data_IF_172776370833
#
_entry.id   IF_172776370833
#
_cell.length_a   1.000
_cell.length_b   1.000
_cell.length_c   1.000
_cell.angle_alpha   90.00
_cell.angle_beta   90.00
_cell.angle_gamma   90.00
#
_symmetry.space_group_name_H-M   'P 1'
#
loop_
_entity.id
_entity.type
_entity.pdbx_description
1 polymer ?
#
# COMPACT_ATOMS: atom_id res chain seq x y z
N UNK A 1 86.51 -14.80 -16.81
CA UNK A 1 85.20 -13.74 -17.02
C UNK A 1 84.36 -13.16 -16.69
N UNK A 2 84.26 -11.89 -15.77
CA UNK A 2 83.45 -10.79 -15.18
C UNK A 2 81.76 -11.26 -15.02
N UNK A 3 81.31 -11.25 -13.91
CA UNK A 3 80.02 -10.29 -13.34
C UNK A 3 79.61 -11.12 -12.03
N UNK A 4 80.15 -10.11 -11.04
CA UNK A 4 78.83 -9.18 -11.00
C UNK A 4 77.15 -9.39 -10.06
N UNK A 5 76.91 -9.70 -9.10
CA UNK A 5 76.48 -8.74 -8.04
C UNK A 5 74.70 -9.01 -8.84
N UNK A 6 73.67 -9.39 -7.80
CA UNK A 6 72.75 -8.14 -7.82
C UNK A 6 71.93 -8.73 -6.22
N UNK A 7 71.73 -8.13 -5.56
CA UNK A 7 70.66 -7.51 -4.86
C UNK A 7 68.94 -8.37 -4.42
N UNK A 8 68.87 -8.70 -3.28
CA UNK A 8 67.18 -9.03 -2.94
C UNK A 8 66.38 -7.71 -3.04
N UNK A 9 65.21 -8.17 -3.26
CA UNK A 9 63.95 -7.39 -2.90
C UNK A 9 62.87 -8.29 -2.86
N UNK A 10 62.42 -8.29 -2.18
CA UNK A 10 60.78 -8.85 -1.48
C UNK A 10 59.71 -7.75 -1.35
N UNK A 11 59.34 -8.03 -2.71
CA UNK A 11 57.91 -7.15 -2.86
C UNK A 11 56.63 -7.69 -2.56
N UNK A 12 55.88 -8.02 -0.98
CA UNK A 12 54.83 -8.84 -0.87
C UNK A 12 54.11 -7.84 -1.05
N UNK A 13 53.10 -8.06 -2.79
CA UNK A 13 51.77 -7.17 -2.75
C UNK A 13 50.63 -7.41 -1.82
N UNK A 14 50.34 -7.10 -0.52
CA UNK A 14 49.03 -7.72 -0.07
C UNK A 14 48.41 -6.60 -0.62
N UNK A 15 47.26 -7.42 -1.73
CA UNK A 15 46.08 -6.82 -2.38
C UNK A 15 45.02 -7.38 -0.88
N UNK A 16 44.98 -5.91 -0.18
CA UNK A 16 43.44 -5.45 0.65
C UNK A 16 42.58 -5.34 -0.44
N UNK A 17 42.07 -6.40 -0.28
CA UNK A 17 40.25 -6.26 -1.36
C UNK A 17 39.21 -5.59 -0.60
N UNK A 18 39.45 -4.03 -0.53
CA UNK A 18 38.21 -3.57 -0.03
C UNK A 18 36.98 -3.89 -0.68
N UNK A 19 36.48 -4.63 0.64
CA UNK A 19 35.04 -5.22 0.08
C UNK A 19 34.15 -3.17 -0.35
N UNK A 20 33.80 -3.03 -1.30
CA UNK A 20 32.82 -1.74 -1.34
C UNK A 20 31.31 -2.37 -1.07
N UNK A 21 31.24 -2.17 0.14
CA UNK A 21 29.68 -2.48 0.48
C UNK A 21 28.95 -1.18 -0.27
N UNK A 22 28.54 -1.51 -1.50
CA UNK A 22 26.95 -0.42 -1.77
C UNK A 22 26.50 -0.63 -0.96
N UNK A 23 26.10 0.17 -0.13
CA UNK A 23 24.52 0.19 0.35
C UNK A 23 23.63 0.86 -0.96
N UNK A 24 22.77 -0.13 -1.59
CA UNK A 24 22.27 -0.05 -2.20
C UNK A 24 21.01 0.66 -1.63
N UNK A 25 20.97 2.19 -2.37
CA UNK A 25 19.94 3.03 -1.57
C UNK A 25 19.06 2.86 -2.50
N UNK A 26 18.01 1.51 -1.42
CA UNK A 26 16.31 1.80 -2.39
C UNK A 26 15.75 3.11 -2.25
N UNK A 27 16.29 3.37 -4.13
CA UNK A 27 15.62 4.16 -4.77
C UNK A 27 13.77 4.20 -4.58
N UNK A 28 13.57 5.68 -3.70
CA UNK A 28 12.24 6.03 -3.74
C UNK A 28 11.43 5.18 -3.93
N UNK A 29 10.43 4.31 -3.98
CA UNK A 29 8.84 3.83 -5.00
C UNK A 29 8.44 3.14 -3.78
N UNK A 30 6.55 3.30 -4.60
CA UNK A 30 5.89 2.96 -4.21
C UNK A 30 4.91 2.02 -4.67
N UNK A 31 4.28 0.80 -3.63
CA UNK A 31 3.97 -0.52 -3.90
C UNK A 31 2.39 0.00 -4.01
N UNK A 32 1.98 -0.79 -4.87
CA UNK A 32 0.35 -0.82 -5.10
C UNK A 32 -0.73 -2.03 -5.44
N UNK A 33 -1.63 -2.28 -5.60
CA UNK A 33 -2.31 -3.37 -5.99
C UNK A 33 -3.01 -2.87 -6.81
N UNK A 34 -2.84 -3.44 -8.27
CA UNK A 34 -3.32 -3.12 -10.08
C UNK A 34 -3.82 -3.81 -10.23
N UNK A 35 -5.11 -2.81 -10.51
CA UNK A 35 -6.13 -3.98 -11.39
C UNK A 35 -6.32 -3.99 -12.88
N UNK A 36 -6.17 -5.14 -13.69
CA UNK A 36 -7.13 -5.31 -15.02
C UNK A 36 -7.42 -5.80 -15.50
N UNK A 37 -8.64 -5.61 -16.03
CA UNK A 37 -9.30 -6.71 -17.50
C UNK A 37 -8.82 -7.50 -18.16
N UNK A 38 -9.72 -8.58 -18.63
CA UNK A 38 -9.30 -10.01 -19.49
C UNK A 38 -8.20 -9.17 -20.37
N UNK A 39 -8.54 -8.09 -21.14
CA UNK A 39 -7.12 -7.26 -22.18
C UNK A 39 -6.02 -7.18 -21.27
N UNK A 40 -5.99 -6.87 -20.38
CA UNK A 40 -5.02 -6.62 -19.45
C UNK A 40 -4.53 -5.01 -19.31
N UNK A 41 -6.45 -4.07 -19.82
CA UNK A 41 -6.17 -2.95 -19.09
C UNK A 41 -6.14 -2.19 -17.80
N UNK A 42 -5.55 -1.57 -17.39
CA UNK A 42 -5.44 -0.85 -16.70
C UNK A 42 -6.90 -0.44 -15.89
N UNK A 43 -7.60 -0.62 -14.64
CA UNK A 43 -8.53 -0.34 -14.24
C UNK A 43 -8.75 0.74 -12.97
N UNK A 44 -7.70 0.18 -12.29
CA UNK A 44 -7.21 0.71 -11.04
C UNK A 44 -6.19 0.24 -10.28
N UNK A 45 -5.96 1.52 -9.13
CA UNK A 45 -4.34 1.33 -8.33
C UNK A 45 -5.18 1.69 -7.12
N UNK A 46 -4.46 0.58 -5.93
CA UNK A 46 -4.44 1.22 -4.52
C UNK A 46 -2.91 0.81 -3.71
N UNK A 47 -2.59 2.03 -3.41
CA UNK A 47 -1.15 2.04 -2.81
C UNK A 47 -1.17 0.88 -1.48
N UNK A 48 -0.31 0.44 -1.05
CA UNK A 48 0.25 -0.58 -0.11
C UNK A 48 1.70 0.09 0.10
N UNK A 49 1.58 0.55 1.81
CA UNK A 49 2.54 1.13 2.91
C UNK A 49 3.81 -0.02 3.25
N UNK A 50 4.84 0.62 2.64
CA UNK A 50 6.22 0.04 4.09
C UNK A 50 6.34 0.64 5.29
N UNK A 51 5.60 1.47 6.01
CA UNK A 51 5.57 1.64 6.92
C UNK A 51 4.16 1.90 7.81
N UNK A 52 4.05 1.60 8.85
CA UNK A 52 2.52 1.74 9.90
C UNK A 52 2.47 3.73 9.38
N UNK A 53 1.03 3.54 9.81
CA UNK A 53 0.58 5.28 9.55
C UNK A 53 -1.06 5.21 10.42
N UNK A 54 -1.66 5.91 10.91
CA UNK A 54 -2.78 5.85 11.53
C UNK A 54 -4.00 5.12 10.64
N UNK A 55 -4.82 4.65 10.89
CA UNK A 55 -5.84 3.99 9.84
C UNK A 55 -5.46 2.66 8.85
N UNK A 56 -3.89 2.26 9.07
CA UNK A 56 -3.73 1.18 8.44
C UNK A 56 -3.75 -0.23 9.37
N UNK A 57 -3.77 -1.40 9.06
CA UNK A 57 -3.26 -2.37 9.33
C UNK A 57 -2.41 -3.60 8.43
N UNK A 58 -1.71 -3.83 9.35
CA UNK A 58 -0.62 -5.06 8.70
C UNK A 58 -1.40 -5.93 8.08
N UNK A 59 -0.87 -6.02 6.61
CA UNK A 59 -0.92 -7.36 6.09
C UNK A 59 0.13 -8.27 5.53
N UNK A 60 0.01 -9.65 5.28
CA UNK A 60 1.51 -10.19 4.72
C UNK A 60 0.74 -10.07 2.99
N UNK A 61 1.38 -9.79 1.97
CA UNK A 61 0.82 -10.01 0.35
C UNK A 61 2.66 -10.43 0.13
N UNK A 62 2.62 -11.23 -0.50
CA UNK A 62 4.02 -11.50 -1.47
C UNK A 62 4.75 -12.41 -0.55
N UNK A 63 4.60 -12.75 0.86
CA UNK A 63 5.69 -13.05 1.97
C UNK A 63 6.12 -11.81 2.63
N UNK A 64 5.17 -10.34 2.29
CA UNK A 64 5.90 -9.53 2.70
C UNK A 64 5.03 -8.63 3.38
N UNK A 65 5.15 -7.80 4.83
CA UNK A 65 4.78 -6.97 5.36
C UNK A 65 4.32 -5.77 5.00
N UNK A 66 3.20 -5.48 4.72
CA UNK A 66 2.83 -3.93 4.37
C UNK A 66 1.64 -3.73 5.59
N UNK A 67 1.35 -2.13 4.79
CA UNK A 67 0.29 -1.48 5.84
C UNK A 67 -0.74 -1.17 4.57
N UNK A 68 -1.69 -1.06 5.29
CA UNK A 68 -3.07 -1.21 4.04
C UNK A 68 -4.59 -0.50 4.70
N UNK A 69 -5.29 0.09 4.15
CA UNK A 69 -6.26 0.45 4.67
C UNK A 69 -7.52 -0.56 4.45
N UNK A 70 -8.77 -0.97 5.18
CA UNK A 70 -9.79 -1.93 5.18
C UNK A 70 -10.26 -1.96 3.47
N UNK A 71 -10.76 -0.26 3.17
CA UNK A 71 -11.38 0.23 2.08
C UNK A 71 -10.03 -0.80 0.93
N UNK A 72 -8.80 -0.77 1.01
CA UNK A 72 -8.24 -1.52 0.11
C UNK A 72 -7.89 -2.77 0.02
N UNK A 73 -8.55 -3.37 1.06
CA UNK A 73 -9.09 -4.95 1.16
C UNK A 73 -10.29 -5.22 0.70
N UNK A 74 -10.95 -4.45 1.12
CA UNK A 74 -12.46 -4.64 0.77
C UNK A 74 -12.61 -4.08 -1.08
N UNK A 75 -11.86 -3.41 -1.32
CA UNK A 75 -11.66 -3.04 -2.86
C UNK A 75 -11.12 -4.23 -4.16
N UNK A 76 -10.39 -5.26 -3.33
CA UNK A 76 -9.60 -6.07 -3.94
C UNK A 76 -10.75 -7.06 -3.98
N UNK A 77 -11.28 -7.82 -3.09
CA UNK A 77 -12.39 -8.64 -3.19
C UNK A 77 -13.91 -8.20 -4.20
N UNK A 78 -13.93 -6.61 -4.33
CA UNK A 78 -14.64 -6.22 -5.02
C UNK A 78 -14.79 -6.46 -6.77
N UNK A 79 -13.00 -6.15 -6.94
CA UNK A 79 -12.51 -6.20 -8.48
C UNK A 79 -12.29 -7.55 -8.73
N UNK A 80 -12.22 -8.46 -8.18
CA UNK A 80 -12.25 -9.72 -8.66
C UNK A 80 -14.04 -10.66 -8.45
N UNK A 81 -14.95 -9.75 -7.49
CA UNK A 81 -15.84 -10.45 -7.74
C UNK A 81 -16.62 -9.69 -9.22
N UNK A 82 -15.94 -8.85 -9.79
CA UNK A 82 -16.22 -7.76 -11.44
C UNK A 82 -15.75 -9.06 -12.36
N UNK A 83 -14.29 -9.88 -11.98
CA UNK A 83 -14.02 -10.70 -13.26
C UNK A 83 -12.93 -9.82 -13.25
N UNK A 84 -11.69 -8.92 -12.63
CA UNK A 84 -10.29 -8.62 -12.98
C UNK A 84 -9.54 -9.04 -12.37
N UNK A 85 -8.56 -9.00 -12.92
CA UNK A 85 -7.54 -9.47 -12.30
C UNK A 85 -6.43 -8.62 -11.51
N UNK A 86 -5.93 -9.19 -10.80
CA UNK A 86 -5.04 -8.23 -9.67
C UNK A 86 -3.85 -8.38 -9.41
N UNK A 87 -2.77 -7.77 -9.17
CA UNK A 87 -1.19 -7.81 -9.12
C UNK A 87 -0.79 -6.99 -8.17
N UNK A 88 -0.14 -7.21 -7.08
CA UNK A 88 1.32 -6.31 -6.60
C UNK A 88 2.29 -5.63 -7.26
N UNK A 89 2.73 -4.58 -7.21
CA UNK A 89 3.37 -3.65 -8.17
C UNK A 89 4.19 -3.01 -7.95
N UNK A 90 5.57 -2.62 -7.64
CA UNK A 90 6.22 -1.55 -7.49
C UNK A 90 6.53 -0.59 -9.05
N UNK A 91 6.62 0.44 -8.48
CA UNK A 91 6.63 2.01 -9.07
C UNK A 91 7.96 2.25 -8.99
N UNK A 92 9.16 2.71 -9.63
CA UNK A 92 9.96 3.63 -9.19
C UNK A 92 10.52 4.89 -10.45
N UNK A 93 9.06 5.08 -10.97
CA UNK A 93 9.32 6.38 -12.00
C UNK A 93 9.66 5.64 -13.58
N UNK A 94 10.20 4.21 -13.53
CA UNK A 94 10.52 3.61 -15.33
C UNK A 94 9.46 2.80 -15.26
N UNK A 95 8.24 2.58 -15.00
CA UNK A 95 6.95 1.93 -14.88
C UNK A 95 6.80 1.06 -14.24
N UNK A 96 5.84 0.23 -14.14
CA UNK A 96 5.56 -1.17 -12.87
C UNK A 96 6.31 -2.19 -12.94
N UNK A 97 6.68 -3.03 -12.28
CA UNK A 97 7.44 -4.36 -11.96
C UNK A 97 6.33 -4.79 -11.12
N UNK A 98 6.17 -6.08 -11.43
CA UNK A 98 5.28 -6.83 -10.72
C UNK A 98 5.88 -7.70 -9.69
N UNK A 99 5.11 -7.72 -8.27
CA UNK A 99 5.86 -8.57 -7.24
C UNK A 99 5.00 -9.63 -7.25
N UNK A 100 3.97 -9.91 -7.08
CA UNK A 100 2.93 -11.19 -7.37
C UNK A 100 1.85 -10.87 -8.16
N UNK A 101 0.71 -12.21 -8.17
CA UNK A 101 -0.51 -12.37 -8.38
C UNK A 101 -1.10 -12.70 -7.47
N UNK A 102 -2.93 -11.98 -7.99
CA UNK A 102 -3.69 -12.65 -6.43
C UNK A 102 -3.75 -12.61 -5.15
N UNK A 103 -3.46 -10.92 -4.81
CA UNK A 103 -3.13 -10.35 -3.42
C UNK A 103 -4.67 -10.52 -2.95
N UNK A 104 -5.87 -10.70 -3.36
CA UNK A 104 -7.18 -11.40 -2.59
C UNK A 104 -7.45 -12.57 -2.16
N UNK A 105 -6.62 -13.57 -2.56
CA UNK A 105 -6.51 -15.11 -2.47
C UNK A 105 -5.39 -14.75 -0.82
N UNK A 106 -4.77 -14.03 -0.94
CA UNK A 106 -3.53 -13.87 0.34
C UNK A 106 -4.41 -13.35 1.95
N UNK A 107 -4.92 -12.27 1.43
CA UNK A 107 -5.94 -11.27 2.50
C UNK A 107 -7.18 -11.36 2.05
N UNK A 108 -7.90 -11.19 3.08
CA UNK A 108 -9.39 -10.59 2.90
C UNK A 108 -9.52 -10.46 4.15
N UNK A 109 -11.16 -9.65 3.89
CA UNK A 109 -11.52 -8.73 5.12
C UNK A 109 -12.22 -9.53 6.19
N UNK A 110 -11.99 -11.46 5.71
CA UNK A 110 -12.46 -12.16 7.02
C UNK A 110 -11.65 -12.00 7.86
N UNK A 111 -10.02 -12.61 7.53
CA UNK A 111 -8.57 -12.42 7.37
C UNK A 111 -7.96 -11.25 8.78
N UNK A 112 -8.72 -10.30 8.50
CA UNK A 112 -8.96 -9.18 9.33
C UNK A 112 -9.77 -9.18 10.62
N UNK A 113 -10.82 -9.85 10.85
CA UNK A 113 -12.29 -9.97 11.54
C UNK A 113 -13.45 -9.29 11.27
N UNK A 114 -13.35 -9.02 9.60
CA UNK A 114 -15.56 -8.00 9.17
C UNK A 114 -15.43 -9.24 8.28
N UNK A 115 -16.62 -8.88 8.92
CA UNK A 115 -17.80 -10.12 8.38
C UNK A 115 -18.85 -9.87 7.07
N UNK A 116 -18.44 -8.11 7.27
CA UNK A 116 -19.59 -7.60 6.53
C UNK A 116 -19.19 -7.23 4.83
N UNK A 117 -20.10 -6.58 4.31
CA UNK A 117 -20.02 -7.00 2.25
C UNK A 117 -18.90 -5.81 2.18
N UNK A 118 -17.94 -6.36 1.23
CA UNK A 118 -17.07 -5.52 1.21
C UNK A 118 -17.30 -4.16 0.42
N UNK A 119 -18.94 -4.27 -0.51
CA UNK A 119 -19.39 -2.53 -0.57
C UNK A 119 -19.86 -1.76 0.47
N UNK A 120 -19.99 -2.31 1.57
CA UNK A 120 -20.47 -1.57 2.87
C UNK A 120 -18.86 -0.65 3.14
N UNK A 121 -17.91 -1.36 3.04
CA UNK A 121 -16.92 -0.96 3.99
C UNK A 121 -15.70 0.06 2.91
N UNK A 122 -16.03 0.07 1.50
CA UNK A 122 -15.08 1.00 0.43
C UNK A 122 -16.15 2.27 0.65
N UNK A 123 -17.52 2.78 1.41
CA UNK A 123 -18.21 3.74 1.33
C UNK A 123 -17.17 4.23 2.78
N UNK A 124 -16.72 4.25 3.65
CA UNK A 124 -16.59 3.99 5.14
C UNK A 124 -14.54 4.24 5.13
N UNK A 125 -14.36 5.51 4.03
CA UNK A 125 -12.62 5.69 3.70
C UNK A 125 -12.22 6.25 5.01
N UNK A 126 -12.85 6.36 5.98
CA UNK A 126 -11.84 6.74 8.18
C UNK A 126 -11.88 5.23 8.65
N UNK A 127 -11.27 5.84 9.66
CA UNK A 127 -11.22 5.45 10.92
C UNK A 127 -12.47 4.38 10.86
N UNK A 128 -12.91 2.91 11.34
CA UNK A 128 -13.60 2.32 11.37
C UNK A 128 -14.10 2.95 12.55
N UNK A 129 -14.96 3.41 12.54
CA UNK A 129 -16.02 4.45 13.39
C UNK A 129 -17.23 3.71 13.45
N UNK A 130 -17.88 2.67 14.42
CA UNK A 130 -18.89 2.01 14.98
C UNK A 130 -19.97 2.94 13.81
N UNK A 131 -20.73 1.90 12.94
CA UNK A 131 -21.93 2.72 12.30
C UNK A 131 -22.90 3.90 12.93
N UNK A 132 -23.17 2.96 13.82
CA UNK A 132 -24.28 3.48 14.65
C UNK A 132 -23.78 5.14 15.13
N UNK A 133 -22.32 5.09 15.39
CA UNK A 133 -21.78 6.97 15.98
C UNK A 133 -21.72 7.68 15.02
N UNK A 134 -21.91 7.20 13.63
CA UNK A 134 -21.90 8.88 12.73
C UNK A 134 -23.51 9.24 12.69
N UNK A 135 -24.62 8.48 12.76
CA UNK A 135 -25.67 8.86 12.32
C UNK A 135 -26.24 9.45 13.83
N UNK A 136 -25.48 9.29 14.99
CA UNK A 136 -25.36 9.96 16.41
C UNK A 136 -25.06 11.22 16.53
N UNK A 137 -23.42 10.93 15.48
CA UNK A 137 -22.70 12.39 15.26
C UNK A 137 -23.63 13.31 14.57
N UNK A 138 -23.87 12.88 13.22
CA UNK A 138 -24.92 13.90 12.51
C UNK A 138 -26.03 14.02 13.35
N UNK A 139 -26.41 13.43 13.93
CA UNK A 139 -28.16 13.75 14.69
C UNK A 139 -27.70 14.94 15.71
N UNK A 140 -26.72 14.58 16.55
CA UNK A 140 -26.30 15.66 17.31
C UNK A 140 -25.99 17.18 16.97
N UNK A 141 -24.87 17.41 15.76
CA UNK A 141 -25.09 18.70 14.61
C UNK A 141 -26.37 19.13 15.04
N UNK A 142 -27.35 18.96 14.11
CA UNK A 142 -28.81 18.75 13.69
C UNK A 142 -29.39 19.11 15.39
N UNK A 143 -29.46 18.86 16.54
CA UNK A 143 -30.30 18.48 17.74
C UNK A 143 -29.81 19.68 18.68
N UNK A 144 -28.58 20.31 17.80
CA UNK A 144 -28.22 21.62 19.06
C UNK A 144 -28.62 23.42 18.44
N UNK A 145 -29.47 23.41 17.53
CA UNK A 145 -29.86 24.19 16.97
C UNK A 145 -31.21 24.81 17.50
N UNK A 146 -30.23 26.01 18.17
CA UNK A 146 -31.24 26.95 19.13
C UNK A 146 -32.72 27.48 18.37
N UNK A 147 -34.05 28.06 18.54
CA UNK A 147 -35.29 28.36 17.49
C UNK A 147 -34.55 29.42 17.11
N UNK A 148 -34.40 29.15 15.88
CA UNK A 148 -33.80 30.48 14.82
C UNK A 148 -34.74 30.20 13.53
N UNK A 149 -35.92 31.32 13.32
CA UNK A 149 -36.46 31.39 12.85
C UNK A 149 -36.76 31.52 11.36
N UNK A 150 -37.56 31.17 10.58
CA UNK A 150 -37.66 31.90 9.25
C UNK A 150 -38.03 30.31 7.92
N UNK A 151 -38.83 30.53 8.01
CA UNK A 151 -39.51 29.53 6.62
C UNK A 151 -39.15 30.26 5.13
N UNK A 152 -38.72 30.65 4.35
CA UNK A 152 -39.06 30.99 3.20
C UNK A 152 -39.84 30.64 1.91
N UNK A 153 -41.20 30.45 2.89
CA UNK A 153 -42.15 30.56 1.88
C UNK A 153 -43.53 31.00 2.80
N UNK A 154 -43.82 32.44 2.73
CA UNK A 154 -44.45 33.46 2.44
C UNK A 154 -44.71 34.03 1.37
N UNK A 155 -46.01 33.51 0.37
CA UNK A 155 -46.77 34.14 -0.25
C UNK A 155 -46.31 35.94 -0.62
N UNK A 156 -46.08 36.28 -1.78
CA UNK A 156 -47.47 36.12 -2.98
C UNK A 156 -46.87 35.95 -4.92
#
# INVERSE_FOLDING_TARGET
MIQKTVMAAALALACTATTQTYADQLEPGDTYIISRDGHRIFRGSHQIYNRMAEGLVEVTYCQRSYWVRYATVAWTQIEVDRGYELRVEYNRGKGWRPICANPEEQVTLADLGINEDPRLIIQEDGPLVNPISRFAAISKSFGSGDKAKGSYHATE
#
